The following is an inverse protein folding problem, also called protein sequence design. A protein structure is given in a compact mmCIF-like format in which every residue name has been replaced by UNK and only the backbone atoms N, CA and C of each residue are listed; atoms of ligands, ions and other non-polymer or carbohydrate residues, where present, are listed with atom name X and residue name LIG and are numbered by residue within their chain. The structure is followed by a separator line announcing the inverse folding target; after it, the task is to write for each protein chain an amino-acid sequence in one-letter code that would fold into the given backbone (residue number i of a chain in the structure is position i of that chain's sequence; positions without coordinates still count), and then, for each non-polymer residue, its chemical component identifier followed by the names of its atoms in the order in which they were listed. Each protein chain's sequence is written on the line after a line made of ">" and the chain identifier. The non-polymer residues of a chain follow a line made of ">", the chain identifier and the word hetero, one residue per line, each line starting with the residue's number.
data_IF_969972518415
#
_entry.id   IF_969972518415
#
_cell.length_a   1.000
_cell.length_b   1.000
_cell.length_c   1.000
_cell.angle_alpha   90.00
_cell.angle_beta   90.00
_cell.angle_gamma   90.00
#
_symmetry.space_group_name_H-M   'P 1'
#
loop_
_entity.id
_entity.type
_entity.pdbx_description
1 polymer ?
#
# COMPACT_ATOMS: atom_id res chain seq x y z
N UNK A 1 32.88 -29.63 -1.64
CA UNK A 1 31.72 -29.03 -0.86
C UNK A 1 31.88 -27.77 -0.86
N UNK A 2 31.92 -27.28 -2.33
CA UNK A 2 31.70 -25.61 -2.04
C UNK A 2 30.56 -24.65 -2.40
N UNK A 3 30.30 -24.39 -0.87
CA UNK A 3 28.86 -24.03 -0.80
C UNK A 3 29.02 -22.12 -1.52
N UNK A 4 28.27 -22.50 -2.67
CA UNK A 4 28.01 -21.01 -2.91
C UNK A 4 27.20 -20.15 -2.36
N UNK A 5 28.03 -19.30 -2.11
CA UNK A 5 27.12 -18.15 -0.93
C UNK A 5 26.63 -17.06 -2.42
N UNK A 6 25.24 -17.91 -2.55
CA UNK A 6 24.35 -16.79 -3.55
C UNK A 6 24.24 -15.94 -2.87
N UNK A 7 25.14 -14.50 -3.21
CA UNK A 7 24.53 -12.95 -2.89
C UNK A 7 23.03 -13.41 -3.32
N UNK A 8 22.12 -12.55 -3.07
CA UNK A 8 20.99 -12.47 -3.13
C UNK A 8 21.20 -10.81 -3.97
N UNK A 9 21.98 -11.39 -4.92
CA UNK A 9 21.75 -9.99 -6.14
C UNK A 9 20.59 -9.50 -6.50
N UNK A 10 20.50 -7.86 -5.74
CA UNK A 10 19.58 -6.96 -5.84
C UNK A 10 19.59 -6.69 -7.59
N UNK A 11 19.29 -6.95 -8.12
CA UNK A 11 19.03 -7.25 -9.97
C UNK A 11 18.15 -5.67 -9.62
N UNK A 12 18.21 -4.46 -9.58
CA UNK A 12 17.41 -3.59 -9.92
C UNK A 12 16.74 -3.18 -11.12
N UNK A 13 16.33 -3.82 -11.65
CA UNK A 13 15.89 -3.74 -12.99
C UNK A 13 14.73 -1.95 -13.31
N UNK A 14 15.52 -1.74 -14.38
CA UNK A 14 15.45 -0.11 -14.31
C UNK A 14 13.73 0.05 -14.33
N UNK A 15 13.65 -0.99 -14.92
CA UNK A 15 11.28 -0.79 -14.60
C UNK A 15 11.38 -0.74 -12.97
N UNK A 16 12.35 -1.12 -12.51
CA UNK A 16 11.47 -0.98 -10.94
C UNK A 16 12.01 0.42 -10.23
N UNK A 17 13.28 1.29 -10.59
CA UNK A 17 13.67 2.12 -10.36
C UNK A 17 13.11 3.23 -10.80
N UNK A 18 12.60 3.22 -11.67
CA UNK A 18 11.83 4.31 -12.32
C UNK A 18 10.23 4.18 -11.58
N UNK A 19 10.21 3.25 -10.89
CA UNK A 19 8.60 3.14 -10.74
C UNK A 19 8.64 3.16 -9.19
N UNK A 20 9.42 3.25 -8.39
CA UNK A 20 10.24 3.57 -7.30
C UNK A 20 10.05 5.24 -7.17
N UNK A 21 11.19 5.81 -7.93
CA UNK A 21 11.16 6.97 -8.35
C UNK A 21 9.69 7.60 -8.69
N UNK A 22 9.05 7.48 -9.19
CA UNK A 22 7.50 7.95 -9.30
C UNK A 22 6.81 7.73 -8.34
N UNK A 23 6.67 6.44 -7.75
CA UNK A 23 5.78 6.51 -6.45
C UNK A 23 6.42 7.50 -5.14
N UNK A 24 8.04 7.76 -5.29
CA UNK A 24 8.25 8.77 -4.40
C UNK A 24 8.02 9.97 -4.94
N UNK A 25 8.14 10.44 -6.30
CA UNK A 25 7.69 11.68 -6.58
C UNK A 25 5.98 12.33 -6.46
N UNK A 26 5.21 11.43 -6.84
CA UNK A 26 4.04 10.91 -6.60
C UNK A 26 3.22 11.38 -4.84
N UNK A 27 3.66 10.50 -4.55
CA UNK A 27 3.44 10.76 -2.65
C UNK A 27 4.02 12.29 -2.28
N UNK A 28 5.24 12.68 -2.69
CA UNK A 28 5.76 13.87 -2.23
C UNK A 28 4.71 14.65 -2.77
N UNK A 29 4.52 15.11 -4.17
CA UNK A 29 3.39 15.69 -4.66
C UNK A 29 1.68 15.60 -4.12
N UNK A 30 1.61 14.94 -3.46
CA UNK A 30 0.22 14.58 -2.96
C UNK A 30 -0.45 16.02 -2.52
N UNK A 31 -0.10 16.71 -1.10
CA UNK A 31 -0.14 17.63 -0.51
C UNK A 31 -0.39 18.77 -1.44
N UNK A 32 0.32 19.03 -2.51
CA UNK A 32 -0.06 20.04 -3.41
C UNK A 32 -0.94 19.45 -4.26
N UNK A 33 -1.44 18.33 -4.68
CA UNK A 33 -2.10 18.39 -5.18
C UNK A 33 -3.67 18.05 -4.73
N UNK A 34 -3.33 18.13 -3.51
CA UNK A 34 -5.00 18.19 -2.43
C UNK A 34 -5.35 19.44 -2.18
N UNK A 35 -4.33 20.62 -2.72
CA UNK A 35 -4.62 22.33 -2.54
C UNK A 35 -5.16 22.16 -4.02
N UNK A 36 -4.78 21.92 -4.90
CA UNK A 36 -5.22 21.93 -6.20
C UNK A 36 -6.29 21.49 -7.11
N UNK A 37 -6.64 20.04 -6.20
CA UNK A 37 -7.69 19.34 -6.54
C UNK A 37 -9.08 19.75 -6.00
N UNK A 38 -10.27 20.41 -6.15
CA UNK A 38 -11.21 20.26 -5.48
C UNK A 38 -11.79 19.06 -4.83
N UNK A 39 -11.18 17.80 -4.81
CA UNK A 39 -10.93 16.47 -4.55
C UNK A 39 -10.00 16.20 -3.06
N UNK A 40 -10.17 15.88 -2.28
CA UNK A 40 -9.14 15.61 -1.54
C UNK A 40 -8.61 14.11 -2.00
N UNK A 41 -7.64 13.94 -2.46
CA UNK A 41 -6.82 12.56 -3.27
C UNK A 41 -6.40 11.92 -1.88
N UNK A 42 -5.84 12.40 -1.15
CA UNK A 42 -5.79 11.74 0.35
C UNK A 42 -6.75 10.47 0.24
N UNK A 43 -8.16 10.73 -0.09
CA UNK A 43 -9.23 9.85 0.60
C UNK A 43 -9.18 8.13 -0.58
N UNK A 44 -8.24 8.69 -1.95
CA UNK A 44 -8.16 7.37 -2.86
C UNK A 44 -7.00 6.42 -1.93
N UNK A 45 -6.49 6.54 -1.08
CA UNK A 45 -5.38 5.75 -0.56
C UNK A 45 -4.04 5.62 -1.71
N UNK A 46 -3.63 6.83 -2.05
CA UNK A 46 -2.82 7.04 -3.45
C UNK A 46 -1.80 5.99 -2.76
N UNK A 47 -0.98 5.98 -1.75
CA UNK A 47 0.23 5.01 -0.86
C UNK A 47 -0.01 3.31 -1.30
N UNK A 48 -1.69 3.07 -1.21
CA UNK A 48 -1.94 2.01 -1.71
C UNK A 48 -1.91 1.40 -3.12
N UNK A 49 -2.23 2.23 -4.15
CA UNK A 49 -2.30 1.85 -5.61
C UNK A 49 -0.42 1.84 -6.08
N UNK A 50 0.30 2.80 -5.48
CA UNK A 50 1.78 2.72 -6.14
C UNK A 50 2.25 1.31 -5.01
N UNK A 51 2.11 1.09 -3.98
CA UNK A 51 2.37 -0.56 -3.48
C UNK A 51 1.72 -1.51 -4.57
N UNK A 52 0.13 -1.65 -4.53
CA UNK A 52 -0.24 -2.72 -5.86
C UNK A 52 0.33 -2.59 -7.50
N UNK A 53 1.10 -1.11 -7.85
CA UNK A 53 1.45 -1.06 -8.72
C UNK A 53 2.80 -1.74 -8.68
N UNK A 54 3.50 -1.49 -7.49
CA UNK A 54 4.93 -2.32 -7.37
C UNK A 54 4.68 -3.68 -7.35
N UNK A 55 3.88 -4.23 -6.51
CA UNK A 55 3.71 -6.13 -6.61
C UNK A 55 3.39 -6.60 -7.76
N UNK A 56 3.04 -5.60 -8.56
CA UNK A 56 2.28 -6.13 -10.19
C UNK A 56 3.75 -6.31 -11.32
N UNK A 57 4.38 -5.05 -11.12
CA UNK A 57 5.28 -5.32 -12.25
C UNK A 57 6.77 -5.24 -11.74
N UNK A 58 7.21 -5.12 -10.53
CA UNK A 58 8.86 -5.51 -9.78
C UNK A 58 8.40 -6.69 -8.96
N UNK A 59 9.76 -6.48 -8.45
CA UNK A 59 9.79 -8.05 -7.86
C UNK A 59 9.02 -8.04 -5.99
N UNK A 60 8.85 -9.02 -5.39
CA UNK A 60 8.36 -9.00 -3.91
C UNK A 60 8.79 -8.21 -3.06
N UNK A 61 10.12 -8.58 -3.07
CA UNK A 61 10.67 -7.36 -2.01
C UNK A 61 10.91 -6.13 -2.11
N UNK A 62 11.04 -5.49 -3.28
CA UNK A 62 10.51 -4.11 -3.98
C UNK A 62 9.29 -3.73 -3.36
N UNK A 63 8.19 -4.76 -3.38
CA UNK A 63 6.93 -3.91 -3.19
C UNK A 63 6.83 -4.17 -1.64
N UNK A 64 7.56 -4.57 -0.59
CA UNK A 64 7.74 -4.36 0.67
C UNK A 64 8.48 -3.51 0.97
N UNK A 65 9.21 -2.55 0.74
CA UNK A 65 10.35 -1.71 0.68
C UNK A 65 9.61 -0.44 0.45
N UNK A 66 9.00 -0.87 -1.06
CA UNK A 66 7.88 0.69 -1.00
C UNK A 66 6.81 0.43 0.07
N UNK A 67 6.10 -0.35 0.37
CA UNK A 67 4.89 -0.56 1.67
C UNK A 67 5.67 -0.02 2.90
N UNK A 68 6.95 0.19 3.33
CA UNK A 68 7.33 0.25 4.39
C UNK A 68 7.79 2.10 4.12
N UNK A 69 8.68 1.97 3.66
CA UNK A 69 9.04 3.66 3.49
C UNK A 69 8.24 4.67 2.74
N UNK A 70 7.26 4.53 2.01
CA UNK A 70 6.48 5.12 1.50
C UNK A 70 5.82 6.17 2.31
N UNK A 71 4.91 5.10 3.46
CA UNK A 71 4.38 5.91 4.58
C UNK A 71 5.80 6.79 5.33
N UNK A 72 6.56 6.91 5.85
CA UNK A 72 7.57 6.73 6.42
C UNK A 72 8.20 8.35 5.91
N UNK A 73 8.48 8.15 4.43
CA UNK A 73 9.55 9.23 3.61
C UNK A 73 7.97 10.42 3.47
N UNK A 74 6.80 10.01 3.33
CA UNK A 74 5.64 10.97 3.47
C UNK A 74 5.45 12.20 4.97
N UNK A 75 5.32 11.19 5.99
CA UNK A 75 5.83 11.47 7.12
C UNK A 75 6.79 12.55 7.48
N UNK A 76 8.63 11.76 6.88
CA UNK A 76 9.58 13.14 7.48
C UNK A 76 9.77 14.19 6.56
N UNK A 77 9.07 14.15 5.18
CA UNK A 77 8.68 15.49 3.93
C UNK A 77 7.55 16.08 4.46
N UNK A 78 6.23 15.62 4.27
CA UNK A 78 5.03 16.66 4.13
C UNK A 78 4.97 16.87 5.39
N UNK A 79 4.93 16.01 6.89
CA UNK A 79 5.02 16.06 8.06
C UNK A 79 2.89 15.88 7.83
N UNK A 80 2.86 15.02 7.37
CA UNK A 80 1.46 14.39 7.15
C UNK A 80 1.72 13.18 6.87
N UNK A 81 1.05 11.85 6.63
CA UNK A 81 0.58 12.15 8.36
C UNK A 81 1.08 11.75 9.53
N UNK A 82 0.58 12.52 10.09
CA UNK A 82 1.51 12.16 11.88
C UNK A 82 2.22 10.66 12.08
N UNK A 83 3.62 10.91 12.48
CA UNK A 83 4.32 9.96 12.88
C UNK A 83 3.55 8.31 13.63
N UNK A 84 2.59 8.21 14.20
CA UNK A 84 2.08 7.50 14.78
C UNK A 84 1.22 6.77 13.67
N UNK A 85 0.12 7.90 13.20
CA UNK A 85 -0.40 7.44 12.04
C UNK A 85 0.06 6.88 10.54
N UNK A 86 1.91 7.10 10.37
CA UNK A 86 2.40 6.93 9.34
C UNK A 86 2.84 5.45 9.76
N UNK A 87 3.27 5.24 10.87
CA UNK A 87 3.66 4.07 11.50
C UNK A 87 2.66 2.99 10.96
N UNK A 88 1.13 2.88 11.37
CA UNK A 88 0.39 2.23 11.71
C UNK A 88 0.02 1.56 10.26
N UNK A 89 0.09 3.14 9.26
CA UNK A 89 -0.15 2.66 7.75
C UNK A 89 0.76 2.21 6.88
N UNK A 90 2.12 1.87 7.29
CA UNK A 90 3.43 1.48 6.94
C UNK A 90 3.35 -0.33 7.31
N UNK A 91 2.76 -0.91 8.33
CA UNK A 91 2.34 -1.90 8.96
C UNK A 91 1.36 -2.52 8.63
N UNK A 92 0.01 -1.98 7.65
CA UNK A 92 -1.43 -2.15 7.28
C UNK A 92 -0.63 -2.39 5.79
N UNK A 93 0.31 -1.57 5.03
CA UNK A 93 0.32 -1.80 3.47
C UNK A 93 1.46 -3.07 3.76
N UNK A 94 1.99 -2.85 4.19
CA UNK A 94 3.65 -4.72 4.77
C UNK A 94 2.40 -5.30 4.89
N UNK A 95 1.53 -5.62 5.90
CA UNK A 95 0.57 -6.52 5.85
C UNK A 95 -0.24 -6.67 4.32
N UNK A 96 -0.90 -6.03 4.23
CA UNK A 96 -1.66 -6.17 2.48
C UNK A 96 -0.64 -6.86 1.62
N UNK A 97 1.07 -6.65 1.34
CA UNK A 97 1.65 -7.15 0.59
C UNK A 97 1.86 -8.54 0.71
N UNK A 98 2.17 -9.03 1.87
CA UNK A 98 2.15 -9.98 3.15
C UNK A 98 0.78 -11.02 2.67
N UNK A 99 -0.64 -10.26 2.80
CA UNK A 99 -1.99 -11.37 2.86
C UNK A 99 -1.59 -11.75 1.23
N UNK A 100 -1.35 -11.14 0.19
CA UNK A 100 -1.84 -10.66 -0.87
C UNK A 100 -1.15 -11.92 -1.55
N UNK A 101 0.20 -11.88 -1.17
CA UNK A 101 1.22 -13.30 -1.81
C UNK A 101 0.36 -14.65 -1.03
N UNK A 102 0.18 -14.51 -0.19
CA UNK A 102 -0.57 -15.50 0.30
C UNK A 102 -1.69 -16.25 0.70
N UNK A 103 -2.87 -15.01 -0.25
CA UNK A 103 -3.78 -15.59 -0.95
C UNK A 103 -3.54 -16.29 -1.95
N UNK A 104 -3.10 -15.30 -2.86
CA UNK A 104 -2.50 -16.25 -4.34
C UNK A 104 -2.26 -17.37 -4.75
N UNK A 105 -1.91 -17.95 -3.57
CA UNK A 105 -1.61 -19.71 -3.43
C UNK A 105 -3.22 -20.61 -3.56
N UNK A 106 -4.28 -19.91 -2.72
CA UNK A 106 -5.70 -20.68 -2.98
C UNK A 106 -6.05 -19.53 -3.73
N UNK A 107 -6.44 -18.93 -3.96
CA UNK A 107 -7.56 -17.82 -5.11
C UNK A 107 -6.79 -16.94 -6.29
N UNK A 108 -8.08 -16.82 -7.44
CA UNK A 108 -7.43 -15.92 -8.62
C UNK A 108 -6.82 -14.44 -7.97
N UNK A 109 -6.09 -14.37 -8.75
CA UNK A 109 -5.13 -12.85 -8.77
C UNK A 109 -6.19 -11.57 -8.05
N UNK A 110 -7.20 -11.55 -8.86
CA UNK A 110 -8.30 -10.55 -8.75
C UNK A 110 -9.20 -10.47 -7.02
N UNK A 111 -9.71 -11.88 -6.67
CA UNK A 111 -10.05 -12.08 -5.73
C UNK A 111 -9.14 -11.87 -4.36
N UNK A 112 -7.80 -12.68 -4.77
CA UNK A 112 -6.57 -12.22 -3.88
C UNK A 112 -6.22 -11.00 -3.07
N UNK A 113 -6.34 -9.51 -4.20
CA UNK A 113 -6.10 -8.47 -3.76
C UNK A 113 -6.79 -7.91 -3.29
N UNK A 114 -8.19 -8.26 -3.45
CA UNK A 114 -9.44 -7.27 -2.82
C UNK A 114 -10.07 -7.80 -1.31
N UNK A 115 -9.43 -9.39 -1.11
CA UNK A 115 -9.55 -10.01 0.08
C UNK A 115 -8.41 -9.39 0.83
N UNK A 116 -7.05 -9.18 0.47
CA UNK A 116 -5.88 -8.86 1.14
C UNK A 116 -5.71 -7.48 1.72
N UNK A 117 -7.13 -6.32 0.56
CA UNK A 117 -7.29 -4.71 0.88
C UNK A 117 -8.15 -5.15 2.55
N UNK A 118 -8.93 -5.82 2.37
CA UNK A 118 -10.20 -5.79 2.92
C UNK A 118 -9.77 -6.47 4.56
N UNK A 119 -8.62 -7.27 4.60
CA UNK A 119 -7.96 -7.92 5.69
C UNK A 119 -7.57 -6.80 6.62
N UNK A 120 -6.48 -6.51 5.25
CA UNK A 120 -5.69 -5.62 5.86
C UNK A 120 -6.38 -4.23 6.78
N UNK A 121 -7.09 -3.58 6.17
CA UNK A 121 -7.83 -2.88 6.69
C UNK A 121 -8.26 -3.31 8.23
N UNK A 122 -9.13 -4.68 8.11
CA UNK A 122 -9.80 -5.11 9.21
C UNK A 122 -8.15 -4.79 10.10
N UNK A 123 -7.41 -5.37 10.00
CA UNK A 123 -5.93 -5.12 10.93
C UNK A 123 -5.57 -4.12 11.56
N UNK A 124 -5.82 -2.92 10.32
CA UNK A 124 -5.71 -1.71 10.78
C UNK A 124 -6.70 -1.27 11.84
N UNK A 125 -7.96 -1.41 11.49
CA UNK A 125 -8.76 -0.71 12.67
C UNK A 125 -8.29 -1.63 14.10
N UNK A 126 -7.93 -2.85 14.17
CA UNK A 126 -7.94 -3.61 14.91
C UNK A 126 -6.84 -3.02 15.68
N UNK A 127 -5.62 -2.98 15.07
CA UNK A 127 -4.57 -2.12 15.52
C UNK A 127 -4.43 -0.59 16.15
N UNK A 128 -5.15 -0.10 15.57
CA UNK A 128 -6.04 1.76 15.74
C UNK A 128 -6.44 1.27 17.06
N UNK A 129 -7.33 0.12 17.20
CA UNK A 129 -8.15 0.32 19.04
C UNK A 129 -7.69 -0.34 19.56
N UNK A 130 -6.56 -0.88 19.69
CA UNK A 130 -5.44 -0.90 20.67
C UNK A 130 -4.27 0.25 21.01
N UNK A 131 -3.83 0.73 19.84
CA UNK A 131 -3.53 1.86 20.03
C UNK A 131 -3.90 2.91 20.80
N UNK A 132 -5.28 3.38 20.37
CA UNK A 132 -6.37 3.82 20.77
C UNK A 132 -6.39 3.66 22.91
N UNK A 133 -6.61 2.46 22.95
CA UNK A 133 -6.66 2.29 24.60
C UNK A 133 -5.48 2.25 24.93
N UNK A 134 -4.27 2.15 24.53
CA UNK A 134 -2.76 2.53 25.06
C UNK A 134 -2.98 4.28 24.63
N UNK A 135 -3.17 4.74 24.06
CA UNK A 135 -2.91 6.23 23.62
C UNK A 135 -4.29 6.93 24.91
N UNK A 136 -5.06 6.75 25.15
CA UNK A 136 -6.27 7.06 25.86
C UNK A 136 -5.29 7.39 27.41
N UNK A 137 -4.53 6.40 27.65
CA UNK A 137 -4.21 7.27 29.22
C UNK A 137 -2.89 8.00 28.85
N UNK A 138 -2.91 8.82 27.71
CA UNK A 138 -1.96 9.75 27.57
C UNK A 138 -1.97 11.18 26.99
N UNK A 139 -2.96 10.91 25.42
CA UNK A 139 -2.96 12.15 24.92
C UNK A 139 -3.91 11.77 23.67
N UNK A 140 -5.06 13.01 23.78
CA UNK A 140 -6.52 13.32 22.81
C UNK A 140 -7.44 12.38 22.91
N UNK A 141 -8.42 13.01 22.84
CA UNK A 141 -9.81 12.19 23.07
C UNK A 141 -10.86 12.63 21.98
N UNK A 142 -10.44 13.24 21.10
CA UNK A 142 -11.61 14.26 19.59
C UNK A 142 -11.14 13.45 18.44
N UNK A 143 -10.41 12.30 18.07
CA UNK A 143 -10.52 11.53 16.58
C UNK A 143 -11.66 10.68 16.45
N UNK A 144 -12.33 10.67 15.57
CA UNK A 144 -13.75 10.30 15.14
C UNK A 144 -13.16 8.77 15.29
N UNK A 145 -13.41 7.53 15.89
CA UNK A 145 -13.10 6.35 15.41
C UNK A 145 -12.98 5.48 13.78
N UNK A 146 -14.19 6.31 13.57
CA UNK A 146 -13.71 5.92 11.87
C UNK A 146 -13.81 7.26 11.08
N UNK A 147 -13.07 7.70 11.00
CA UNK A 147 -12.70 8.41 9.71
C UNK A 147 -12.96 8.69 8.29
N UNK A 148 -14.37 8.87 8.29
CA UNK A 148 -15.17 9.04 7.31
C UNK A 148 -15.08 8.22 5.64
N UNK A 149 -16.42 7.98 5.32
CA UNK A 149 -16.43 7.68 3.41
C UNK A 149 -16.14 5.97 3.08
N UNK A 150 -16.59 5.29 3.92
CA UNK A 150 -16.51 4.02 3.57
C UNK A 150 -17.27 3.65 1.85
N UNK A 151 -17.59 4.75 1.02
CA UNK A 151 -17.99 4.80 -0.35
C UNK A 151 -16.83 5.40 -1.34
N UNK A 152 -16.05 5.82 -1.11
CA UNK A 152 -14.98 6.00 -2.01
C UNK A 152 -14.06 5.12 -1.66
N UNK A 153 -13.50 4.15 -0.77
CA UNK A 153 -13.10 3.36 -0.13
C UNK A 153 -13.55 2.15 -1.30
N UNK A 154 -14.69 1.64 -1.52
CA UNK A 154 -15.71 0.96 -2.17
C UNK A 154 -15.08 1.23 -3.61
N UNK A 155 -15.37 2.09 -3.89
CA UNK A 155 -15.19 2.61 -5.48
C UNK A 155 -13.43 2.28 -6.06
N UNK A 156 -12.54 2.79 -4.95
CA UNK A 156 -10.93 3.08 -5.13
C UNK A 156 -10.50 1.37 -5.10
N UNK A 157 -11.42 0.38 -4.50
CA UNK A 157 -10.96 -1.04 -4.28
C UNK A 157 -11.56 -1.53 -5.46
N UNK A 158 -12.40 -1.22 -6.18
CA UNK A 158 -13.14 -1.43 -7.43
C UNK A 158 -12.58 -1.45 -8.57
N UNK A 159 -11.70 0.01 -8.25
CA UNK A 159 -10.68 0.03 -9.82
C UNK A 159 -9.75 -0.52 -9.73
N UNK A 160 -8.75 -0.47 -8.76
CA UNK A 160 -7.68 -1.12 -8.38
C UNK A 160 -7.83 -2.91 -8.80
N UNK A 161 -8.89 -2.93 -8.24
CA UNK A 161 -9.37 -4.84 -8.85
C UNK A 161 -9.65 -4.99 -10.02
N UNK A 162 -9.97 -4.00 -10.81
CA UNK A 162 -10.26 -4.36 -12.45
C UNK A 162 -9.16 -3.90 -13.06
N UNK A 163 -8.13 -2.87 -12.76
CA UNK A 163 -6.91 -2.38 -13.16
C UNK A 163 -6.43 -4.09 -13.19
N UNK A 164 -6.37 -4.72 -12.41
CA UNK A 164 -5.15 -6.12 -12.19
C UNK A 164 -6.08 -6.88 -12.85
N UNK A 165 -7.17 -7.20 -12.81
CA UNK A 165 -7.83 -8.10 -13.88
C UNK A 165 -7.59 -7.80 -15.39
N UNK A 166 -7.81 -7.11 -15.86
CA UNK A 166 -7.12 -6.41 -16.82
C UNK A 166 -5.63 -6.64 -17.05
N UNK A 167 -5.24 -6.40 -16.49
CA UNK A 167 -3.15 -6.89 -16.80
C UNK A 167 -3.04 -8.87 -17.16
N UNK A 168 -3.99 -9.14 -15.94
CA UNK A 168 -3.15 -10.65 -15.81
C UNK A 168 -4.30 -11.62 -17.47
N UNK A 169 -5.25 -10.81 -17.38
CA UNK A 169 -6.14 -11.55 -18.91
C UNK A 169 -5.08 -10.64 -19.87
N UNK A 170 -4.54 -10.01 -20.02
CA UNK A 170 -3.57 -9.95 -21.21
C UNK A 170 -2.46 -10.42 -21.35
N UNK A 171 -2.16 -11.06 -19.84
CA UNK A 171 -0.84 -11.74 -19.69
C UNK A 171 -1.19 -13.67 -20.23
N UNK A 172 -2.42 -13.55 -19.68
CA UNK A 172 -3.04 -14.85 -20.43
C UNK A 172 -3.44 -15.20 -21.92
N UNK A 173 -3.79 -14.30 -22.17
CA UNK A 173 -3.45 -14.37 -23.89
C UNK A 173 -2.42 -13.86 -24.61
N UNK A 174 -1.53 -13.63 -24.20
CA UNK A 174 0.07 -13.39 -24.65
C UNK A 174 0.44 -14.74 -24.75
N UNK A 175 0.28 -15.80 -24.18
CA UNK A 175 0.85 -17.26 -23.57
C UNK A 175 -0.19 -18.29 -23.80
N UNK A 176 -0.56 -18.14 -24.82
CA UNK A 176 -1.52 -19.00 -25.68
C UNK A 176 -1.30 -19.06 -27.10
#
# INVERSE_FOLDING_TARGET
>A
MQASIQNPALKVTLKSALLDGFALAFIYLMPTFSHILPFPVYFMEPMRIMVVLAMMHTHRNNAYILALTLPVFSFVIATHPVFFKALLIAIELTAMVGIFYLLRRYMQGVAAIFSAIILSKVFYYAMKLLAVQWALITLRPNESIVGIALWIQLLTTLVISGYVWFILHKKKNANG
#
